data_IF_059139267853
#
_entry.id   IF_059139267853
#
_cell.length_a   1.000
_cell.length_b   1.000
_cell.length_c   1.000
_cell.angle_alpha   90.00
_cell.angle_beta   90.00
_cell.angle_gamma   90.00
#
_symmetry.space_group_name_H-M   'P 1'
#
loop_
_entity.id
_entity.type
_entity.pdbx_description
1 polymer ?
#
# COMPACT_ATOMS: atom_id res chain seq x y z
N UNK A 1 27.19 -4.71 -21.16
CA UNK A 1 27.06 -3.58 -19.84
C UNK A 1 28.23 -3.77 -19.07
N UNK A 2 29.69 -3.69 -19.23
CA UNK A 2 31.26 -3.83 -18.26
C UNK A 2 31.10 -3.37 -16.83
N UNK A 3 30.82 -2.11 -16.82
CA UNK A 3 30.53 -1.67 -15.41
C UNK A 3 28.72 -0.60 -15.52
N UNK A 4 28.79 -0.13 -14.73
CA UNK A 4 27.24 0.32 -14.17
C UNK A 4 27.83 1.64 -13.53
N UNK A 5 27.46 2.60 -14.33
CA UNK A 5 28.07 4.16 -13.35
C UNK A 5 27.23 4.47 -13.02
N UNK A 6 27.22 4.30 -11.52
CA UNK A 6 26.09 4.65 -10.67
C UNK A 6 25.94 6.11 -10.45
N UNK A 7 26.58 6.76 -10.91
CA UNK A 7 26.36 8.64 -11.16
C UNK A 7 25.60 8.71 -11.91
N UNK A 8 25.72 7.94 -13.39
CA UNK A 8 24.81 8.21 -14.22
C UNK A 8 23.47 7.85 -13.85
N UNK A 9 23.13 6.40 -13.09
CA UNK A 9 22.42 5.78 -12.14
C UNK A 9 21.29 6.91 -11.07
N UNK A 10 22.46 7.57 -10.30
CA UNK A 10 22.00 8.47 -9.11
C UNK A 10 20.90 9.75 -10.39
N UNK A 11 21.68 10.10 -11.90
CA UNK A 11 20.56 11.18 -12.71
C UNK A 11 19.12 10.54 -12.69
N UNK A 12 19.36 9.24 -13.46
CA UNK A 12 18.22 8.64 -13.41
C UNK A 12 17.53 8.65 -12.67
N UNK A 13 17.80 7.95 -11.28
CA UNK A 13 16.53 8.09 -10.23
C UNK A 13 15.96 9.38 -9.73
N UNK A 14 17.31 10.45 -9.93
CA UNK A 14 17.01 11.64 -9.66
C UNK A 14 15.79 12.20 -10.85
N UNK A 15 15.63 11.96 -12.06
CA UNK A 15 15.18 12.18 -13.39
C UNK A 15 13.56 11.58 -12.99
N UNK A 16 13.58 10.69 -12.40
CA UNK A 16 12.04 9.23 -12.52
C UNK A 16 11.59 9.96 -11.49
N UNK A 17 12.07 10.67 -10.19
CA UNK A 17 11.85 10.87 -9.45
C UNK A 17 11.04 12.14 -9.54
N UNK A 18 11.96 13.32 -9.63
CA UNK A 18 11.35 14.37 -10.22
C UNK A 18 10.31 14.51 -11.14
N UNK A 19 10.08 13.53 -11.79
CA UNK A 19 9.19 13.32 -12.89
C UNK A 19 9.49 14.85 -14.18
N UNK A 20 10.94 15.07 -14.19
CA UNK A 20 11.64 16.34 -14.91
C UNK A 20 12.83 16.49 -15.27
N UNK A 21 13.62 16.63 -15.88
CA UNK A 21 14.98 16.54 -16.21
C UNK A 21 15.34 18.05 -15.97
N UNK A 22 14.68 18.85 -15.77
CA UNK A 22 14.91 20.67 -15.19
C UNK A 22 14.99 20.31 -13.90
N UNK A 23 13.65 19.87 -12.92
CA UNK A 23 14.39 19.80 -11.39
C UNK A 23 15.09 18.84 -10.98
N UNK A 24 15.61 17.58 -11.56
CA UNK A 24 16.65 16.76 -11.75
C UNK A 24 17.93 17.12 -11.47
N UNK A 25 18.21 18.52 -12.63
CA UNK A 25 19.22 19.32 -12.80
C UNK A 25 19.40 20.26 -11.29
N UNK A 26 18.29 20.84 -11.07
CA UNK A 26 18.08 21.42 -9.87
C UNK A 26 18.36 21.19 -8.71
N UNK A 27 17.92 19.71 -8.65
CA UNK A 27 18.28 19.43 -7.46
C UNK A 27 20.00 18.06 -6.91
N UNK A 28 20.31 18.07 -8.41
CA UNK A 28 21.83 17.10 -8.38
C UNK A 28 23.06 18.63 -8.65
N UNK A 29 22.32 19.93 -8.67
CA UNK A 29 23.05 20.84 -8.33
C UNK A 29 23.83 21.14 -10.22
N UNK A 30 23.75 20.49 -11.18
CA UNK A 30 24.35 20.33 -12.77
C UNK A 30 23.54 20.87 -13.26
N UNK A 31 24.13 21.05 -14.17
CA UNK A 31 23.12 21.43 -15.93
C UNK A 31 22.21 20.45 -16.56
N UNK A 32 20.89 21.15 -16.96
CA UNK A 32 19.59 19.92 -17.76
C UNK A 32 20.62 19.45 -18.81
N UNK A 33 21.92 20.02 -20.06
CA UNK A 33 22.66 19.75 -20.76
C UNK A 33 23.10 18.21 -19.93
N UNK A 34 24.12 18.91 -18.88
CA UNK A 34 24.54 17.48 -18.03
C UNK A 34 23.66 16.15 -18.00
N UNK A 35 22.59 16.50 -17.58
CA UNK A 35 21.69 15.40 -17.34
C UNK A 35 21.00 14.79 -18.24
N UNK A 36 20.60 15.37 -19.25
CA UNK A 36 20.72 14.70 -21.12
C UNK A 36 21.69 14.08 -21.11
N UNK A 37 23.33 14.28 -21.41
CA UNK A 37 23.72 13.47 -21.83
C UNK A 37 24.16 12.76 -20.83
N UNK A 38 24.27 12.60 -19.90
CA UNK A 38 24.25 11.04 -18.68
C UNK A 38 23.35 10.50 -18.93
N UNK A 39 21.84 10.56 -19.35
CA UNK A 39 20.34 9.94 -19.27
C UNK A 39 20.96 9.47 -20.97
N UNK A 40 21.63 9.80 -22.04
CA UNK A 40 21.70 9.18 -23.49
C UNK A 40 22.92 8.68 -23.31
N UNK A 41 23.91 9.02 -22.58
CA UNK A 41 24.63 8.41 -22.41
C UNK A 41 24.32 6.27 -21.95
N UNK A 42 23.68 6.71 -20.44
CA UNK A 42 23.37 5.33 -20.33
C UNK A 42 22.42 4.85 -21.20
N UNK A 43 21.42 5.16 -21.90
CA UNK A 43 21.02 4.51 -23.15
C UNK A 43 21.57 4.41 -24.04
N UNK A 44 22.14 4.82 -24.65
CA UNK A 44 23.43 4.17 -25.47
C UNK A 44 24.22 3.06 -24.85
N UNK A 45 24.46 3.01 -23.70
CA UNK A 45 25.62 1.65 -23.52
C UNK A 45 24.61 0.92 -22.93
N UNK A 46 23.26 1.07 -22.59
CA UNK A 46 22.06 -0.07 -22.76
C UNK A 46 21.22 -0.45 -23.40
N UNK A 47 21.83 -0.09 -25.36
CA UNK A 47 20.98 -0.25 -25.89
C UNK A 47 19.11 -0.15 -26.14
N UNK A 48 19.00 0.59 -25.18
CA UNK A 48 17.28 0.57 -25.16
C UNK A 48 17.21 1.95 -24.45
N UNK A 49 16.24 2.63 -24.35
CA UNK A 49 15.40 4.13 -23.72
C UNK A 49 15.50 3.33 -22.42
N UNK A 50 15.68 4.00 -21.50
CA UNK A 50 15.34 4.08 -20.21
C UNK A 50 14.39 4.96 -19.27
N UNK A 51 14.38 6.21 -19.99
CA UNK A 51 13.49 7.28 -19.56
C UNK A 51 12.26 7.38 -20.85
N UNK A 52 10.86 7.71 -20.90
CA UNK A 52 10.19 8.16 -21.68
C UNK A 52 10.06 9.63 -21.31
N UNK A 53 10.40 10.69 -22.53
CA UNK A 53 10.60 11.69 -22.18
C UNK A 53 8.74 12.34 -22.09
N UNK A 54 8.55 12.79 -21.28
CA UNK A 54 7.02 13.85 -20.91
C UNK A 54 6.45 14.62 -20.05
N UNK A 55 5.27 14.81 -19.33
CA UNK A 55 5.12 15.32 -18.52
C UNK A 55 4.19 14.61 -17.60
N UNK A 56 4.81 13.62 -16.72
CA UNK A 56 6.38 13.94 -16.04
C UNK A 56 6.75 12.69 -17.22
N UNK A 57 8.28 12.96 -17.33
CA UNK A 57 8.79 11.96 -17.62
C UNK A 57 8.91 10.46 -16.57
N UNK A 58 8.54 9.61 -17.22
CA UNK A 58 8.56 8.01 -16.68
C UNK A 58 9.84 7.30 -16.95
N UNK A 59 10.02 6.71 -15.92
CA UNK A 59 10.82 5.71 -16.22
C UNK A 59 10.33 4.16 -17.50
N UNK A 60 11.09 3.69 -18.30
CA UNK A 60 11.04 2.59 -18.76
C UNK A 60 10.91 1.34 -18.27
N UNK A 61 10.39 0.08 -18.15
CA UNK A 61 10.45 -1.32 -17.26
C UNK A 61 12.18 -1.54 -17.02
N UNK A 62 12.87 -1.04 -17.91
CA UNK A 62 14.59 -1.31 -18.17
C UNK A 62 15.27 0.06 -16.67
N UNK A 63 14.68 0.88 -17.06
CA UNK A 63 15.07 2.37 -16.56
C UNK A 63 14.64 1.73 -15.15
N UNK A 64 13.48 1.91 -15.08
CA UNK A 64 12.70 1.08 -13.36
C UNK A 64 14.15 0.41 -12.79
N UNK A 65 14.05 -0.91 -12.91
CA UNK A 65 14.75 -1.72 -12.62
C UNK A 65 16.45 -0.99 -12.16
N UNK A 66 16.92 -0.15 -13.40
CA UNK A 66 18.02 0.90 -12.74
C UNK A 66 17.36 1.37 -11.34
N UNK A 67 17.12 2.02 -11.47
CA UNK A 67 16.54 3.08 -10.84
C UNK A 67 16.56 2.10 -8.83
N UNK A 68 15.86 1.06 -8.80
CA UNK A 68 15.75 0.55 -8.14
C UNK A 68 17.09 -0.60 -7.84
N UNK A 69 17.17 -1.15 -8.72
CA UNK A 69 19.16 -1.43 -8.20
C UNK A 69 19.73 -0.07 -7.92
N UNK A 70 19.84 0.93 -8.48
CA UNK A 70 20.60 2.25 -7.59
C UNK A 70 20.16 2.22 -5.91
N UNK A 71 18.94 2.31 -5.52
CA UNK A 71 18.24 2.24 -4.24
C UNK A 71 18.61 1.35 -3.19
N UNK A 72 18.79 0.43 -3.68
CA UNK A 72 19.03 -1.05 -3.17
C UNK A 72 20.17 -0.72 -2.81
N UNK A 73 21.40 -0.37 -3.80
CA UNK A 73 22.72 -0.30 -3.44
C UNK A 73 23.19 0.83 -2.09
N UNK A 74 22.33 2.13 -2.47
CA UNK A 74 22.33 2.95 -1.47
C UNK A 74 21.41 2.67 -0.01
N UNK A 75 20.79 1.63 0.23
CA UNK A 75 20.53 1.38 1.48
C UNK A 75 21.52 0.20 1.97
N UNK A 76 22.12 -0.63 1.22
CA UNK A 76 23.35 -1.18 1.63
C UNK A 76 24.41 0.03 2.02
N UNK A 77 24.75 0.58 1.16
CA UNK A 77 25.85 1.97 1.23
C UNK A 77 25.84 2.47 3.23
N UNK A 78 24.00 2.98 2.98
CA UNK A 78 23.72 3.73 4.45
C UNK A 78 23.86 2.41 5.74
N UNK A 79 23.52 0.82 5.15
CA UNK A 79 23.51 0.16 6.49
C UNK A 79 25.24 -0.04 6.95
N UNK A 80 26.47 0.28 5.88
CA UNK A 80 28.04 0.00 6.23
C UNK A 80 28.42 1.27 6.28
N UNK A 81 27.67 2.84 6.33
CA UNK A 81 28.28 3.53 7.60
C UNK A 81 27.93 3.76 8.46
N UNK A 82 26.54 3.07 9.19
CA UNK A 82 27.17 2.72 10.51
C UNK A 82 27.79 1.53 11.00
N UNK A 83 28.01 0.76 10.29
CA UNK A 83 29.01 -0.30 11.01
C UNK A 83 30.49 0.10 11.20
N UNK A 84 31.00 1.59 10.20
CA UNK A 84 31.93 2.30 9.94
C UNK A 84 32.18 3.57 10.86
N UNK A 85 31.04 3.71 11.88
CA UNK A 85 30.29 5.15 12.52
C UNK A 85 30.53 6.36 11.75
N UNK A 86 30.30 6.14 10.82
CA UNK A 86 30.08 7.37 10.08
C UNK A 86 28.42 8.09 10.63
N UNK A 87 28.69 9.83 9.83
CA UNK A 87 27.14 10.10 9.86
C UNK A 87 26.46 9.19 8.87
N UNK A 88 25.18 8.48 9.78
CA UNK A 88 24.11 8.20 9.18
C UNK A 88 23.33 9.44 7.80
N UNK A 89 23.57 9.28 6.82
CA UNK A 89 22.61 9.19 5.75
C UNK A 89 20.69 8.50 6.20
N UNK A 90 20.34 9.19 6.13
CA UNK A 90 18.40 8.79 6.13
C UNK A 90 18.44 7.67 4.64
N UNK A 91 18.45 6.68 4.09
CA UNK A 91 18.08 6.22 3.32
C UNK A 91 16.20 5.90 3.11
N UNK A 92 16.49 6.29 1.83
CA UNK A 92 14.23 6.07 1.89
C UNK A 92 14.01 5.09 1.64
N UNK A 93 13.05 4.21 1.89
CA UNK A 93 12.93 3.03 1.95
C UNK A 93 11.15 3.32 0.83
N UNK A 94 10.70 2.94 0.28
CA UNK A 94 9.58 2.96 -0.60
C UNK A 94 8.48 1.55 0.10
N UNK A 95 7.66 1.70 0.21
CA UNK A 95 6.47 1.02 0.58
C UNK A 95 4.94 1.20 -0.27
N UNK A 96 4.57 0.30 -0.38
CA UNK A 96 3.14 -0.15 -1.46
C UNK A 96 2.10 -0.79 -0.08
N UNK A 97 1.43 0.11 -0.13
CA UNK A 97 -0.03 -0.52 0.74
C UNK A 97 -1.33 0.14 0.80
N UNK A 98 -2.59 -1.31 1.21
CA UNK A 98 -3.29 -1.08 0.88
C UNK A 98 -4.09 0.34 1.89
N UNK A 99 -5.15 0.69 1.41
CA UNK A 99 -5.92 1.86 2.19
C UNK A 99 -6.26 0.94 3.72
N UNK A 100 -6.62 0.06 4.22
CA UNK A 100 -7.07 -0.60 5.38
C UNK A 100 -6.31 -0.18 5.97
N UNK A 101 -5.08 -1.18 5.44
CA UNK A 101 -3.75 -1.28 6.26
C UNK A 101 -3.55 -0.16 7.05
N UNK A 102 -3.17 0.94 6.05
CA UNK A 102 -3.17 2.24 6.29
C UNK A 102 -4.01 3.27 7.36
N UNK A 103 -5.37 2.84 6.89
CA UNK A 103 -6.25 3.15 8.14
C UNK A 103 -6.12 2.76 9.67
N UNK A 104 -5.61 1.82 9.82
CA UNK A 104 -5.85 1.18 10.43
C UNK A 104 -4.38 0.75 11.58
N UNK A 105 -3.91 -0.41 11.28
CA UNK A 105 -2.62 -1.07 11.98
C UNK A 105 -1.32 -0.63 11.48
N UNK A 106 -1.11 -0.04 10.21
CA UNK A 106 0.40 -0.03 10.06
C UNK A 106 0.73 1.55 10.40
N UNK A 107 0.25 2.49 11.00
CA UNK A 107 0.74 3.33 11.59
C UNK A 107 0.77 3.05 12.90
N UNK A 108 0.42 2.36 13.87
CA UNK A 108 1.10 1.33 15.16
C UNK A 108 2.69 0.60 14.63
N UNK A 109 2.63 0.58 13.98
CA UNK A 109 3.76 -0.83 13.53
C UNK A 109 4.99 0.18 12.96
N UNK A 110 4.62 1.52 11.79
CA UNK A 110 6.09 2.63 11.75
C UNK A 110 5.91 3.26 12.86
N UNK A 111 5.31 3.48 14.30
CA UNK A 111 5.55 4.81 15.25
C UNK A 111 7.02 4.05 15.64
N UNK A 112 7.13 2.96 16.56
CA UNK A 112 8.36 2.95 16.81
C UNK A 112 9.96 3.14 16.11
N UNK A 113 9.74 3.02 14.63
CA UNK A 113 10.81 3.32 13.28
C UNK A 113 10.94 4.91 13.03
N UNK A 114 10.12 5.47 13.41
CA UNK A 114 10.11 7.11 13.03
C UNK A 114 10.69 8.26 14.32
N UNK A 115 10.35 7.36 15.35
CA UNK A 115 10.95 8.00 16.46
C UNK A 115 11.73 7.36 17.67
N UNK A 116 13.04 7.57 17.75
CA UNK A 116 13.97 8.81 16.28
C UNK A 116 13.59 7.96 15.23
N UNK A 117 13.70 8.92 14.20
CA UNK A 117 13.83 8.32 12.71
C UNK A 117 15.04 7.69 12.30
N UNK A 118 15.25 6.19 12.01
CA UNK A 118 16.62 5.69 11.08
C UNK A 118 16.34 5.90 9.73
N UNK A 119 15.50 6.23 8.85
CA UNK A 119 15.45 5.85 7.54
C UNK A 119 13.76 6.96 7.09
N UNK A 120 14.20 7.29 6.31
CA UNK A 120 12.75 8.27 5.24
C UNK A 120 11.65 7.02 5.02
N UNK A 121 10.39 7.10 4.86
CA UNK A 121 9.43 6.35 4.74
C UNK A 121 8.66 6.80 3.09
N UNK A 122 8.51 6.50 2.39
CA UNK A 122 7.58 6.66 1.06
C UNK A 122 6.72 5.57 1.02
N UNK A 123 5.57 5.96 1.28
CA UNK A 123 4.38 4.80 1.10
C UNK A 123 3.43 5.80 0.30
N UNK A 124 2.84 4.86 -0.69
CA UNK A 124 2.51 4.67 -1.63
C UNK A 124 0.96 3.85 -1.72
N UNK A 125 0.24 4.24 -1.81
CA UNK A 125 -1.42 3.85 -1.36
C UNK A 125 -1.53 3.09 -2.67
N UNK A 126 -1.87 1.59 -2.36
CA UNK A 126 -2.00 0.91 -3.89
C UNK A 126 -3.12 -0.58 -3.28
N UNK A 127 -3.99 -0.46 -4.67
CA UNK A 127 -5.02 -1.97 -4.84
C UNK A 127 -3.63 -3.08 -4.88
N UNK A 128 -3.88 -4.05 -4.86
CA UNK A 128 -3.25 -5.44 -4.60
C UNK A 128 -2.37 -5.50 -6.53
N UNK A 129 -3.02 -5.34 -7.08
CA UNK A 129 -2.30 -5.45 -8.08
C UNK A 129 -1.20 -4.53 -8.82
N UNK A 130 -1.43 -3.42 -8.55
CA UNK A 130 -0.28 -2.05 -8.63
C UNK A 130 0.77 -2.37 -7.04
N UNK A 131 0.59 -3.01 -6.03
CA UNK A 131 1.14 -2.71 -5.28
C UNK A 131 1.99 -4.21 -5.48
N UNK A 132 1.52 -5.45 -6.12
CA UNK A 132 2.94 -6.09 -6.47
C UNK A 132 3.61 -5.64 -7.68
N UNK A 133 2.78 -5.42 -8.81
CA UNK A 133 3.75 -4.53 -9.72
C UNK A 133 4.70 -3.78 -9.08
N UNK A 134 4.71 -2.63 -8.44
CA UNK A 134 5.34 -1.98 -7.83
C UNK A 134 6.83 -2.34 -7.16
N UNK A 135 6.42 -3.76 -6.46
CA UNK A 135 7.39 -4.59 -5.86
C UNK A 135 8.27 -5.34 -6.79
N UNK A 136 7.62 -5.93 -7.71
CA UNK A 136 8.39 -6.94 -8.49
C UNK A 136 8.65 -5.59 -9.60
N UNK A 137 8.69 -4.42 -9.64
CA UNK A 137 9.21 -3.64 -10.70
C UNK A 137 10.56 -3.13 -9.72
N UNK A 138 10.65 -3.51 -8.57
CA UNK A 138 11.22 -2.56 -7.38
C UNK A 138 11.13 -1.10 -6.81
N UNK A 139 10.30 -0.83 -7.40
CA UNK A 139 10.26 0.84 -7.09
C UNK A 139 10.06 1.37 -5.79
N UNK A 140 9.51 -0.07 -5.09
CA UNK A 140 9.39 -0.10 -3.64
C UNK A 140 9.98 -1.41 -3.14
N UNK A 141 10.46 -1.02 -2.28
CA UNK A 141 11.29 -1.71 -0.83
C UNK A 141 9.91 -3.33 -0.88
N UNK A 142 8.71 -3.11 -0.02
CA UNK A 142 8.18 -4.09 -0.10
C UNK A 142 6.44 -3.65 -0.27
N UNK A 143 5.42 -4.20 -0.15
CA UNK A 143 4.30 -4.52 -0.02
C UNK A 143 3.18 -5.23 1.42
N UNK A 144 2.55 -3.94 1.34
CA UNK A 144 1.11 -4.91 2.23
C UNK A 144 0.36 -4.95 0.92
N UNK A 145 -0.11 -6.29 0.56
CA UNK A 145 -1.35 -6.52 0.04
C UNK A 145 -2.42 -7.43 -0.11
N UNK A 146 -3.70 -7.89 -0.15
CA UNK A 146 -4.38 -9.18 -0.09
C UNK A 146 -4.24 -10.17 -0.62
N UNK A 147 -4.18 -11.00 0.36
CA UNK A 147 -3.42 -12.36 -0.63
C UNK A 147 -4.36 -13.06 -1.90
N UNK A 148 -3.76 -13.50 -2.55
CA UNK A 148 -4.02 -14.24 -3.81
C UNK A 148 -3.43 -15.32 -4.18
N UNK A 149 -3.55 -15.70 -5.26
CA UNK A 149 -3.30 -17.37 -6.05
C UNK A 149 -2.13 -16.73 -6.19
N UNK A 150 -1.83 -16.06 -7.10
CA UNK A 150 -0.26 -15.15 -7.47
C UNK A 150 0.78 -15.50 -6.55
N UNK A 151 0.51 -15.03 -5.25
CA UNK A 151 1.37 -15.18 -4.31
C UNK A 151 2.65 -16.02 -3.51
N UNK A 152 2.99 -16.98 -4.76
CA UNK A 152 4.12 -17.83 -4.68
C UNK A 152 5.43 -17.24 -4.96
N UNK A 153 6.30 -17.17 -4.34
CA UNK A 153 7.75 -16.84 -4.65
C UNK A 153 7.98 -17.67 -6.48
N UNK A 154 7.66 -17.01 -7.29
CA UNK A 154 8.39 -17.28 -8.61
C UNK A 154 9.99 -18.08 -8.63
N UNK A 155 10.06 -19.06 -8.38
CA UNK A 155 11.30 -19.66 -9.12
C UNK A 155 12.68 -19.45 -8.19
N UNK A 156 12.46 -18.51 -7.21
CA UNK A 156 13.55 -18.26 -5.90
C UNK A 156 14.25 -16.76 -6.03
N UNK A 157 13.94 -16.27 -7.61
CA UNK A 157 14.46 -15.01 -7.79
C UNK A 157 13.89 -13.75 -7.54
N UNK A 158 12.45 -13.72 -6.74
CA UNK A 158 11.08 -12.74 -6.39
C UNK A 158 10.79 -12.55 -4.91
N UNK A 159 10.47 -11.35 -4.44
CA UNK A 159 9.92 -11.24 -3.48
C UNK A 159 9.78 -11.87 -2.63
N UNK A 160 10.10 -12.20 -1.11
CA UNK A 160 9.33 -12.98 -0.17
C UNK A 160 7.95 -12.48 0.10
N UNK A 161 7.39 -13.62 0.64
CA UNK A 161 5.65 -13.32 0.65
C UNK A 161 5.65 -13.86 2.33
N UNK A 162 5.55 -13.27 3.09
CA UNK A 162 5.11 -13.38 5.10
C UNK A 162 3.62 -13.31 4.58
N UNK A 163 2.68 -14.39 5.26
CA UNK A 163 1.95 -14.32 5.98
C UNK A 163 1.61 -13.21 6.89
N UNK A 164 0.42 -12.30 6.82
CA UNK A 164 0.30 -10.86 8.33
C UNK A 164 -0.75 -11.32 9.13
N UNK A 165 -1.68 -11.84 8.61
CA UNK A 165 -2.82 -12.57 8.94
C UNK A 165 -4.21 -11.80 8.29
N UNK A 166 -5.69 -11.50 9.14
CA UNK A 166 -6.44 -11.60 8.38
C UNK A 166 -7.63 -9.97 8.97
N UNK A 167 -7.82 -9.22 8.04
CA UNK A 167 -8.04 -7.76 7.88
C UNK A 167 -9.64 -8.66 7.88
N UNK A 168 -10.55 -8.07 8.83
CA UNK A 168 -12.17 -8.28 8.93
C UNK A 168 -12.40 -7.21 8.38
N UNK A 169 -13.91 -7.39 7.88
CA UNK A 169 -15.09 -5.94 7.71
C UNK A 169 -16.35 -6.51 8.20
N UNK A 170 -16.62 -5.72 8.96
CA UNK A 170 -17.95 -5.73 9.46
C UNK A 170 -19.05 -4.69 8.42
N UNK A 171 -20.08 -4.88 8.36
CA UNK A 171 -20.97 -3.94 7.83
C UNK A 171 -21.73 -3.05 8.89
N UNK A 172 -21.39 -1.55 8.43
CA UNK A 172 -22.17 -0.72 9.98
C UNK A 172 -22.64 0.34 9.03
N UNK A 173 -23.93 1.25 9.93
CA UNK A 173 -24.14 1.84 9.59
C UNK A 173 -24.18 3.01 10.98
N UNK A 174 -24.25 4.33 11.02
CA UNK A 174 -25.26 4.72 12.27
C UNK A 174 -26.81 4.07 12.83
N UNK A 175 -26.96 4.69 14.01
CA UNK A 175 -28.11 4.44 15.00
C UNK A 175 -29.42 5.01 13.68
N UNK A 176 -29.33 6.00 13.64
CA UNK A 176 -30.16 7.26 12.88
C UNK A 176 -30.25 6.65 11.36
N UNK A 177 -29.44 6.25 10.51
CA UNK A 177 -29.52 5.82 9.66
C UNK A 177 -30.15 4.43 9.45
N UNK A 178 -29.71 3.32 10.25
CA UNK A 178 -30.18 2.09 10.76
C UNK A 178 -32.10 2.30 10.87
N UNK A 179 -32.41 3.08 11.78
CA UNK A 179 -33.69 3.47 11.95
C UNK A 179 -34.64 3.74 10.85
N UNK A 180 -33.99 4.49 10.04
CA UNK A 180 -34.48 4.97 9.03
C UNK A 180 -34.72 3.86 7.78
N UNK A 181 -33.79 3.20 7.69
CA UNK A 181 -33.68 2.53 6.26
C UNK A 181 -33.87 0.84 6.91
N UNK A 182 -33.73 0.50 8.04
CA UNK A 182 -33.20 -1.13 8.26
C UNK A 182 -34.76 -1.02 9.66
N UNK A 183 -35.61 -0.20 9.63
CA UNK A 183 -36.26 -0.41 11.12
C UNK A 183 -36.64 -2.19 11.03
N UNK A 184 -37.33 -2.35 10.22
CA UNK A 184 -37.75 -3.78 9.98
C UNK A 184 -36.63 -5.23 10.29
N UNK A 185 -35.29 -4.57 10.38
CA UNK A 185 -33.92 -4.94 9.91
C UNK A 185 -32.97 -5.46 8.84
N UNK A 186 -32.20 -5.96 8.72
CA UNK A 186 -31.09 -5.22 7.48
C UNK A 186 -31.84 -6.62 6.37
N UNK A 187 -32.79 -6.38 5.60
CA UNK A 187 -33.49 -7.49 4.35
C UNK A 187 -33.06 -7.22 3.51
N UNK A 188 -33.39 -7.49 2.80
CA UNK A 188 -33.06 -7.47 1.05
C UNK A 188 -33.95 -6.53 0.73
N UNK A 189 -35.24 -6.19 0.66
CA UNK A 189 -36.22 -5.22 0.17
C UNK A 189 -35.15 -3.75 0.79
N UNK A 190 -35.35 -3.50 1.95
CA UNK A 190 -34.82 -2.50 2.88
C UNK A 190 -33.39 -2.40 1.80
N UNK A 191 -32.42 -3.30 1.35
CA UNK A 191 -31.21 -2.77 0.86
C UNK A 191 -31.14 -2.69 -0.38
N UNK A 192 -32.28 -3.24 -1.37
CA UNK A 192 -32.27 -2.41 -2.51
C UNK A 192 -32.59 -1.16 -2.65
N UNK A 193 -32.94 -0.33 -1.55
CA UNK A 193 -33.24 0.70 -1.54
C UNK A 193 -32.67 1.61 -0.74
N UNK A 194 -31.93 1.67 0.21
CA UNK A 194 -30.60 2.09 1.07
C UNK A 194 -29.36 2.00 0.24
N UNK A 195 -28.71 3.42 0.63
CA UNK A 195 -27.64 4.21 -0.14
C UNK A 195 -26.20 3.12 0.42
N UNK A 196 -25.66 2.07 -0.25
CA UNK A 196 -24.64 1.48 0.00
C UNK A 196 -23.29 2.98 -0.48
N UNK A 197 -22.24 2.85 0.73
CA UNK A 197 -20.82 3.21 0.58
C UNK A 197 -19.94 2.40 0.09
N UNK A 198 -19.38 2.22 -1.02
CA UNK A 198 -18.14 1.17 -1.22
C UNK A 198 -17.28 1.43 -1.67
N UNK A 199 -16.24 0.85 -1.19
CA UNK A 199 -14.77 1.04 -1.33
C UNK A 199 -14.29 0.09 -3.01
N UNK A 200 -15.08 -0.49 -2.66
CA UNK A 200 -14.77 -1.91 -3.39
C UNK A 200 -16.33 -2.62 -3.78
N UNK A 201 -16.37 -2.91 -4.88
CA UNK A 201 -18.21 -3.08 -5.06
C UNK A 201 -18.02 -4.53 -5.19
N UNK A 202 -17.04 -5.64 -5.78
CA UNK A 202 -17.05 -6.74 -5.87
C UNK A 202 -17.34 -7.23 -4.56
N UNK A 203 -16.43 -6.65 -3.22
CA UNK A 203 -16.46 -7.06 -1.80
C UNK A 203 -18.37 -7.13 -1.46
N UNK A 204 -18.64 -5.59 -1.70
CA UNK A 204 -19.89 -5.20 -1.20
C UNK A 204 -20.93 -6.12 -1.65
N UNK A 205 -20.89 -6.40 -3.36
CA UNK A 205 -21.94 -7.12 -3.93
C UNK A 205 -21.69 -8.50 -3.14
N UNK A 206 -21.05 -8.96 -3.33
CA UNK A 206 -20.59 -10.67 -2.87
C UNK A 206 -21.29 -10.79 -0.96
N UNK A 207 -21.08 -9.58 -0.24
CA UNK A 207 -21.34 -9.83 0.98
C UNK A 207 -23.29 -9.64 1.15
N UNK A 208 -23.49 -8.77 0.28
CA UNK A 208 -24.94 -8.57 0.46
C UNK A 208 -25.57 -9.92 -0.48
N UNK A 209 -24.75 -10.26 -1.73
CA UNK A 209 -25.48 -11.62 -1.91
C UNK A 209 -25.70 -12.78 -0.84
N UNK A 210 -24.46 -12.88 -0.45
CA UNK A 210 -24.16 -13.94 0.40
C UNK A 210 -24.94 -14.26 1.91
N UNK A 211 -25.46 -12.81 2.36
CA UNK A 211 -26.02 -12.22 3.79
C UNK A 211 -27.51 -12.14 3.05
N UNK A 212 -27.62 -11.25 2.13
CA UNK A 212 -29.12 -11.35 1.89
C UNK A 212 -30.08 -11.71 1.17
N UNK A 213 -28.97 -13.02 0.06
CA UNK A 213 -29.62 -13.60 -1.19
C UNK A 213 -29.90 -12.42 -2.55
N UNK A 214 -29.60 -11.01 -1.84
CA UNK A 214 -29.37 -9.92 -3.00
C UNK A 214 -28.96 -10.00 -4.10
N UNK A 215 -30.09 -10.15 -5.25
CA UNK A 215 -28.94 -10.69 -7.05
C UNK A 215 -30.02 -9.79 -8.01
N UNK A 216 -29.13 -8.22 -7.85
CA UNK A 216 -29.66 -7.56 -8.73
C UNK A 216 -28.43 -6.12 -8.16
N UNK A 217 -28.86 -4.85 -9.01
CA UNK A 217 -28.41 -3.62 -8.49
C UNK A 217 -29.17 -3.07 -7.25
N UNK A 218 -28.35 -2.56 -6.61
CA UNK A 218 -28.47 -1.78 -5.72
C UNK A 218 -28.25 -0.06 -5.69
N UNK A 219 -28.67 0.31 -4.78
CA UNK A 219 -27.75 2.08 -4.51
C UNK A 219 -27.14 2.10 -4.19
N UNK A 220 -25.88 2.72 -5.10
CA UNK A 220 -24.17 3.00 -3.76
C UNK A 220 -23.78 3.90 -4.49
N UNK A 221 -22.63 4.55 -3.73
CA UNK A 221 -22.02 5.56 -3.95
C UNK A 221 -20.12 4.73 -3.94
N UNK A 222 -19.38 4.97 -4.73
CA UNK A 222 -18.01 4.30 -5.12
C UNK A 222 -17.66 5.38 -4.45
N UNK A 223 -16.85 5.33 -3.67
CA UNK A 223 -15.75 6.28 -3.37
C UNK A 223 -14.27 6.12 -3.19
N UNK A 224 -13.30 6.66 -3.18
CA UNK A 224 -11.72 6.11 -2.80
C UNK A 224 -11.57 5.64 -1.77
N UNK A 225 -10.80 4.70 -1.14
CA UNK A 225 -10.67 4.04 0.34
C UNK A 225 -9.96 5.46 0.94
N UNK A 226 -10.48 5.95 1.50
CA UNK A 226 -9.99 7.37 2.79
C UNK A 226 -10.71 7.82 4.16
N UNK A 227 -10.20 8.10 4.63
CA UNK A 227 -10.90 9.27 5.69
C UNK A 227 -12.55 9.63 5.72
N UNK A 228 -12.84 10.06 4.38
CA UNK A 228 -13.54 10.82 3.58
C UNK A 228 -14.73 9.30 3.59
N UNK A 229 -14.70 8.12 3.69
CA UNK A 229 -15.51 6.85 3.35
C UNK A 229 -16.36 6.82 4.94
N UNK A 230 -15.08 6.85 6.11
CA UNK A 230 -16.11 6.68 7.19
C UNK A 230 -16.66 7.93 7.46
N UNK A 231 -16.63 9.43 7.33
CA UNK A 231 -17.34 10.44 7.46
C UNK A 231 -18.50 10.23 6.88
N UNK A 232 -18.86 9.98 5.60
CA UNK A 232 -20.09 9.63 4.71
C UNK A 232 -20.66 8.87 5.95
N UNK A 233 -20.39 7.73 6.54
CA UNK A 233 -21.06 7.09 7.45
C UNK A 233 -21.48 7.52 8.50
N UNK A 234 -20.65 8.30 9.41
CA UNK A 234 -20.84 9.61 10.58
C UNK A 234 -22.02 10.50 9.74
N UNK A 235 -21.92 10.67 9.02
CA UNK A 235 -22.75 11.99 8.48
C UNK A 235 -24.04 10.95 8.06
N UNK A 236 -24.47 10.03 8.49
CA UNK A 236 -25.41 8.84 8.18
C UNK A 236 -26.68 9.02 6.55
N UNK A 237 -24.96 9.19 5.43
CA UNK A 237 -25.70 8.97 4.11
C UNK A 237 -25.43 7.59 3.57
N UNK A 238 -24.94 7.08 4.11
CA UNK A 238 -24.80 5.40 3.62
C UNK A 238 -24.65 4.21 4.55
N UNK A 239 -24.66 3.22 4.60
CA UNK A 239 -24.18 1.84 4.93
C UNK A 239 -22.88 1.22 4.52
N UNK A 240 -21.92 0.69 4.93
CA UNK A 240 -21.10 -0.04 4.07
C UNK A 240 -20.01 -1.22 5.00
N UNK A 241 -19.19 -1.83 4.33
CA UNK A 241 -18.05 -2.96 4.40
C UNK A 241 -17.03 -1.86 5.49
N UNK A 242 -16.76 -2.06 6.50
CA UNK A 242 -15.44 -1.21 7.07
C UNK A 242 -14.83 -1.91 8.06
N UNK A 243 -13.20 -2.15 7.80
CA UNK A 243 -12.28 -2.68 8.52
C UNK A 243 -12.43 -2.79 10.09
N UNK A 244 -12.62 -3.76 10.63
CA UNK A 244 -13.07 -4.01 12.14
C UNK A 244 -12.27 -3.05 12.79
N UNK A 245 -10.96 -2.59 12.94
CA UNK A 245 -10.44 -2.22 13.44
C UNK A 245 -10.34 -0.37 13.58
N UNK A 246 -10.84 -0.56 12.12
CA UNK A 246 -11.11 1.29 11.87
C UNK A 246 -12.49 1.66 13.07
N UNK A 247 -13.61 0.61 12.68
CA UNK A 247 -14.84 1.11 13.79
C UNK A 247 -14.87 0.30 15.20
N UNK A 248 -14.04 -0.47 15.14
CA UNK A 248 -14.46 -0.85 16.69
C UNK A 248 -14.71 -0.06 17.83
N UNK A 249 -14.22 1.26 17.83
CA UNK A 249 -14.54 2.20 19.14
C UNK A 249 -15.88 2.67 18.83
N UNK A 250 -16.21 2.53 17.81
CA UNK A 250 -17.29 3.51 17.25
C UNK A 250 -18.46 2.65 17.67
N UNK A 251 -18.62 1.47 17.04
CA UNK A 251 -19.12 0.30 17.70
C UNK A 251 -19.30 -0.07 19.27
N UNK A 252 -18.04 0.35 19.97
CA UNK A 252 -18.80 -0.26 21.63
C UNK A 252 -18.65 1.51 22.09
N UNK A 253 -18.90 2.42 21.33
CA UNK A 253 -19.16 3.58 21.43
C UNK A 253 -20.76 3.57 21.22
N UNK A 254 -21.43 3.07 20.85
CA UNK A 254 -22.99 2.97 20.00
C UNK A 254 -22.89 3.89 18.83
N UNK A 255 -21.91 4.53 18.40
CA UNK A 255 -21.73 5.67 17.24
C UNK A 255 -22.40 5.02 16.02
N UNK A 256 -21.54 3.86 15.96
CA UNK A 256 -22.30 2.91 14.74
C UNK A 256 -22.60 1.65 15.31
N UNK A 257 -23.48 0.93 14.76
CA UNK A 257 -24.18 -0.70 14.49
C UNK A 257 -24.11 -1.67 13.75
N UNK A 258 -23.31 -2.22 13.91
CA UNK A 258 -23.49 -3.80 12.96
C UNK A 258 -24.58 -3.96 12.34
N UNK A 259 -25.39 -4.03 11.59
CA UNK A 259 -26.05 -4.31 10.42
C UNK A 259 -26.56 -5.57 10.32
N UNK A 260 -25.03 -6.33 10.44
CA UNK A 260 -25.13 -7.70 10.21
C UNK A 260 -24.16 -8.80 11.34
N UNK A 261 -25.21 -8.64 12.24
CA UNK A 261 -24.09 -9.53 13.07
C UNK A 261 -23.58 -11.04 13.23
N UNK A 262 -23.03 -11.63 13.08
CA UNK A 262 -22.36 -12.80 12.97
C UNK A 262 -21.19 -13.30 11.36
N UNK A 263 -21.66 -11.87 10.30
CA UNK A 263 -21.16 -12.20 8.97
C UNK A 263 -20.54 -11.16 9.01
N UNK A 264 -19.29 -11.21 8.10
CA UNK A 264 -18.28 -10.48 8.19
C UNK A 264 -17.46 -10.73 6.55
N UNK A 265 -16.77 -10.13 6.50
CA UNK A 265 -16.19 -10.79 4.87
C UNK A 265 -14.37 -10.39 5.47
N UNK A 266 -13.67 -11.79 5.49
CA UNK A 266 -12.16 -11.87 5.64
C UNK A 266 -11.57 -11.60 4.76
N UNK A 267 -10.41 -10.83 4.59
CA UNK A 267 -9.31 -10.21 3.36
C UNK A 267 -7.95 -10.67 4.00
N UNK A 268 -7.65 -11.90 4.00
CA UNK A 268 -5.88 -12.56 4.32
C UNK A 268 -4.98 -10.82 3.51
N UNK A 269 -3.88 -11.10 4.47
CA UNK A 269 -3.20 -9.97 4.11
C UNK A 269 -1.64 -10.42 3.82
N UNK A 270 -1.19 -10.31 3.23
CA UNK A 270 0.08 -10.50 2.98
C UNK A 270 1.23 -9.28 2.83
N UNK A 271 2.85 -9.66 3.64
CA UNK A 271 3.55 -9.20 3.32
C UNK A 271 4.82 -9.95 2.20
N UNK A 272 4.81 -8.77 1.16
CA UNK A 272 5.54 -8.99 0.10
C UNK A 272 7.15 -8.06 0.13
N UNK A 273 7.95 -8.52 0.18
CA UNK A 273 9.43 -7.56 0.06
C UNK A 273 10.68 -8.61 -0.39
N UNK A 274 11.47 -7.39 -1.26
CA UNK A 274 13.04 -7.90 -1.68
C UNK A 274 13.49 -8.64 -0.66
N UNK A 275 14.16 -9.65 -0.91
CA UNK A 275 15.71 -10.42 -0.20
C UNK A 275 16.58 -9.30 -0.01
N UNK A 276 16.51 -8.13 0.90
CA UNK A 276 17.36 -7.28 0.80
C UNK A 276 18.13 -7.42 2.21
N UNK A 277 19.02 -7.83 2.91
CA UNK A 277 19.76 -7.99 4.39
C UNK A 277 20.18 -6.65 4.64
N UNK A 278 19.61 -5.63 4.91
CA UNK A 278 19.96 -4.48 5.54
C UNK A 278 19.18 -4.66 6.92
N UNK A 279 19.88 -3.55 7.99
CA UNK A 279 19.67 -3.30 9.30
C UNK A 279 18.46 -2.44 9.73
N UNK A 280 17.94 -1.69 8.22
CA UNK A 280 16.70 -1.40 8.05
C UNK A 280 15.39 -2.12 7.30
N UNK A 281 15.72 -2.76 6.62
CA UNK A 281 14.83 -3.32 6.21
C UNK A 281 14.16 -4.42 6.75
N UNK A 282 15.64 -5.47 7.84
CA UNK A 282 15.11 -6.13 8.53
C UNK A 282 14.23 -5.81 10.00
N UNK A 283 14.66 -4.95 10.37
CA UNK A 283 14.10 -4.19 11.51
C UNK A 283 12.48 -3.44 10.92
N UNK A 284 12.59 -3.10 9.47
CA UNK A 284 10.88 -2.44 9.18
C UNK A 284 10.32 -3.87 9.15
N UNK A 285 10.56 -4.94 8.78
CA UNK A 285 9.94 -6.21 8.17
C UNK A 285 9.40 -6.56 9.53
N UNK A 286 10.17 -7.12 10.51
CA UNK A 286 10.28 -7.63 11.83
C UNK A 286 9.00 -6.95 12.43
N UNK A 287 9.30 -5.44 12.58
CA UNK A 287 8.18 -4.47 13.03
C UNK A 287 6.77 -4.57 12.55
N UNK A 288 6.56 -4.71 11.39
CA UNK A 288 5.49 -4.65 10.56
C UNK A 288 4.84 -6.12 10.77
N UNK A 289 5.37 -6.96 10.67
CA UNK A 289 4.96 -8.51 10.48
C UNK A 289 4.41 -8.77 12.40
N UNK A 290 5.49 -8.33 13.26
CA UNK A 290 4.75 -8.10 14.85
C UNK A 290 3.92 -7.54 14.90
N UNK A 291 4.11 -5.87 14.15
CA UNK A 291 2.39 -5.39 14.55
C UNK A 291 1.53 -5.71 14.36
N UNK A 292 1.29 -6.06 13.04
CA UNK A 292 0.00 -7.39 12.33
C UNK A 292 -0.57 -8.47 12.63
N UNK A 293 0.22 -9.30 13.64
CA UNK A 293 0.33 -10.15 14.84
C UNK A 293 -0.44 -10.02 15.37
N UNK A 294 -0.24 -8.70 16.16
CA UNK A 294 -1.16 -8.73 17.51
C UNK A 294 -2.25 -7.85 17.14
N UNK A 295 -2.46 -6.95 15.59
CA UNK A 295 -4.06 -6.02 15.65
C UNK A 295 -4.60 -7.27 14.44
N UNK A 296 -4.32 -7.79 13.46
CA UNK A 296 -5.05 -8.83 12.57
C UNK A 296 -5.50 -9.99 13.12
N UNK A 297 -6.24 -10.89 13.13
CA UNK A 297 -7.31 -11.66 12.83
C UNK A 297 -5.99 -12.84 12.38
N UNK A 298 -6.02 -14.21 13.33
CA UNK A 298 -5.39 -15.64 13.01
C UNK A 298 -6.06 -16.30 12.49
N UNK A 299 -5.85 -17.42 11.54
CA UNK A 299 -6.76 -18.80 11.31
C UNK A 299 -7.48 -19.53 12.22
N UNK A 300 -6.23 -19.60 13.20
CA UNK A 300 -5.82 -20.35 14.67
C UNK A 300 -6.95 -19.92 15.92
N UNK A 301 -7.13 -18.89 15.73
CA UNK A 301 -8.10 -18.57 16.61
C UNK A 301 -9.83 -18.59 16.55
N UNK A 302 -10.28 -19.68 16.59
CA UNK A 302 -11.52 -20.30 16.92
C UNK A 302 -11.39 -19.64 18.40
N UNK A 303 -12.40 -18.04 18.34
CA UNK A 303 -13.46 -17.36 19.29
C UNK A 303 -14.90 -18.02 18.77
#
# INVERSE_FOLDING_TARGET
>A
MDHLDYRSLAVLDAVVSQGSFEKAALALGISQSAVSQRIKALEDAAGRLLVVRGQPAVATGLGQRLVSHHRNVKLMEAALDIDLGNKISMPEIGLAVDAASLATWLPLGLQPLLSPPRFQLKIEQAGRAMALHLVREGSVFGAVAAAGPDDQPAGGAGPTVTPLGVMRYVCVATPVFAGHWFGDGFIVEAAQLAPAMTVDADMTAGFLRDVLDLKGPYPHHTMPPSAASLECLYGSLAYGLMPLPQVARALAEDRLIDLAPGHHVDVALNWHAWKLDTPFTRILSEQLVATARRVLLHPDTKG
#
